data_IF_583239408844
#
_entry.id   IF_583239408844
#
_cell.length_a   1.000
_cell.length_b   1.000
_cell.length_c   1.000
_cell.angle_alpha   90.00
_cell.angle_beta   90.00
_cell.angle_gamma   90.00
#
_symmetry.space_group_name_H-M   'P 1'
#
loop_
_entity.id
_entity.type
_entity.pdbx_description
1 polymer ?
#
# COMPACT_ATOMS: atom_id res chain seq x y z
N UNK A 1 3.09 -24.82 9.73
CA UNK A 1 2.48 -23.72 10.38
C UNK A 1 1.73 -23.06 9.92
N UNK A 2 0.30 -23.15 9.85
CA UNK A 2 -0.58 -22.56 9.56
C UNK A 2 -1.16 -21.02 10.07
N UNK A 3 -0.81 -20.34 8.56
CA UNK A 3 -0.71 -19.37 8.75
C UNK A 3 -2.53 -18.75 9.29
N UNK A 4 -2.52 -19.36 10.95
CA UNK A 4 -3.69 -18.64 11.29
C UNK A 4 -3.91 -16.60 11.30
N UNK A 5 -4.91 -16.88 10.04
CA UNK A 5 -5.40 -15.31 9.75
C UNK A 5 -6.64 -15.12 10.78
N UNK A 6 -5.95 -14.27 11.79
CA UNK A 6 -6.96 -13.71 12.75
C UNK A 6 -7.91 -13.38 12.40
N UNK A 7 -9.15 -13.20 12.03
CA UNK A 7 -10.26 -12.75 11.57
C UNK A 7 -10.84 -12.09 12.43
N UNK A 8 -10.50 -11.80 13.09
CA UNK A 8 -11.20 -11.52 14.55
C UNK A 8 -10.18 -10.62 15.73
N UNK A 9 -9.03 -9.84 15.24
CA UNK A 9 -8.61 -8.76 16.13
C UNK A 9 -9.04 -7.61 15.62
N UNK A 10 -10.50 -6.82 16.15
CA UNK A 10 -10.79 -5.61 15.73
C UNK A 10 -9.97 -4.83 16.87
N UNK A 11 -8.67 -4.12 16.48
CA UNK A 11 -8.41 -3.27 17.16
C UNK A 11 -8.70 -1.38 17.05
N UNK A 12 -8.82 -1.57 18.32
CA UNK A 12 -9.24 0.06 18.37
C UNK A 12 -8.50 1.04 17.78
N UNK A 13 -9.23 1.87 16.74
CA UNK A 13 -8.08 3.15 16.49
C UNK A 13 -7.61 3.53 17.95
N UNK A 14 -5.93 3.87 17.64
CA UNK A 14 -5.48 4.47 18.27
C UNK A 14 -4.12 3.41 18.84
N UNK A 15 -3.72 2.41 18.89
CA UNK A 15 -2.61 1.92 18.95
C UNK A 15 -1.12 2.32 18.20
N UNK A 16 -0.39 2.33 19.08
CA UNK A 16 0.95 3.21 18.34
C UNK A 16 1.81 2.69 17.72
N UNK A 17 1.97 3.18 16.56
CA UNK A 17 3.26 2.56 15.23
C UNK A 17 4.41 3.10 16.14
N UNK A 18 5.46 2.06 16.61
CA UNK A 18 6.79 2.21 16.95
C UNK A 18 7.92 2.01 15.94
N UNK A 19 9.09 2.71 15.72
CA UNK A 19 9.46 2.87 14.74
C UNK A 19 10.69 2.40 14.94
N UNK A 20 11.53 1.50 14.62
CA UNK A 20 12.77 0.66 15.01
C UNK A 20 13.96 0.95 13.65
N UNK A 21 13.88 2.14 13.17
CA UNK A 21 15.00 2.83 12.17
C UNK A 21 16.07 3.41 13.04
N UNK A 22 15.72 4.06 14.55
CA UNK A 22 16.14 5.04 15.21
C UNK A 22 16.17 4.98 16.64
N UNK A 23 16.54 4.11 17.28
CA UNK A 23 16.49 4.20 18.69
C UNK A 23 16.93 5.61 19.19
N UNK A 24 16.70 6.89 18.87
CA UNK A 24 16.21 7.79 18.95
C UNK A 24 14.90 8.57 18.23
N UNK A 25 14.33 7.84 17.61
CA UNK A 25 13.09 8.74 16.84
C UNK A 25 12.24 7.39 17.51
N UNK A 26 11.83 7.50 19.04
CA UNK A 26 10.22 6.46 19.29
C UNK A 26 9.58 7.38 19.07
N UNK A 27 8.76 8.07 18.11
CA UNK A 27 7.68 8.63 17.86
C UNK A 27 6.40 7.88 17.41
N UNK A 28 5.29 8.07 17.90
CA UNK A 28 4.25 6.64 17.74
C UNK A 28 3.15 6.87 17.31
N UNK A 29 2.81 6.76 15.97
CA UNK A 29 1.69 7.12 14.97
C UNK A 29 0.53 6.49 15.10
N UNK A 30 -0.61 7.24 14.52
CA UNK A 30 -1.76 6.89 14.75
C UNK A 30 -2.16 6.82 13.01
N UNK A 31 -2.94 5.73 12.68
CA UNK A 31 -3.63 5.95 11.18
C UNK A 31 -5.25 5.80 11.15
N UNK A 32 -5.90 6.58 10.27
CA UNK A 32 -7.32 6.54 10.26
C UNK A 32 -7.60 6.86 8.54
N UNK A 33 -8.12 5.56 7.75
CA UNK A 33 -8.68 5.79 6.82
C UNK A 33 -9.82 6.60 6.47
N UNK A 34 -9.62 7.94 5.96
CA UNK A 34 -11.01 8.55 6.26
C UNK A 34 -11.71 8.55 4.38
N UNK A 35 -11.34 8.00 3.62
CA UNK A 35 -12.08 7.63 2.31
C UNK A 35 -11.65 6.41 1.49
N UNK A 36 -11.93 5.71 0.64
CA UNK A 36 -11.20 4.76 -0.18
C UNK A 36 -12.36 5.10 -1.60
N UNK A 37 -11.77 5.39 -2.72
CA UNK A 37 -12.41 5.31 -4.17
C UNK A 37 -11.77 4.57 -5.27
N UNK A 38 -12.35 4.07 -6.34
CA UNK A 38 -12.06 3.20 -7.38
C UNK A 38 -12.05 4.54 -8.77
N UNK A 39 -10.84 4.81 -9.04
CA UNK A 39 -10.58 5.93 -10.25
C UNK A 39 -10.54 4.45 -11.62
N UNK A 40 -11.29 4.95 -12.25
CA UNK A 40 -11.05 4.46 -14.00
C UNK A 40 -9.65 4.92 -14.82
N UNK A 41 -9.20 6.32 -14.10
CA UNK A 41 -8.20 6.84 -14.77
C UNK A 41 -7.34 7.77 -13.36
N UNK A 42 -6.32 8.46 -14.12
CA UNK A 42 -5.69 8.83 -12.93
C UNK A 42 -5.64 10.72 -13.12
N UNK A 43 -6.56 10.98 -14.30
CA UNK A 43 -6.49 12.61 -14.72
C UNK A 43 -6.97 13.80 -13.42
N UNK A 44 -7.29 13.21 -12.57
CA UNK A 44 -7.61 14.05 -11.11
C UNK A 44 -6.39 13.85 -10.37
N UNK A 45 -5.16 13.26 -10.61
CA UNK A 45 -4.32 12.86 -9.58
C UNK A 45 -3.02 14.30 -10.38
N UNK A 46 -2.43 14.31 -9.59
CA UNK A 46 -1.50 15.15 -10.01
C UNK A 46 0.01 14.32 -10.27
N UNK A 47 -0.08 13.79 -11.64
CA UNK A 47 1.05 12.26 -11.62
C UNK A 47 2.39 13.36 -11.70
N UNK A 48 3.10 14.91 -11.61
CA UNK A 48 4.12 15.67 -11.40
C UNK A 48 4.34 14.95 -9.80
N UNK A 49 3.57 14.82 -8.99
CA UNK A 49 4.04 14.39 -7.39
C UNK A 49 4.17 12.92 -7.54
N UNK A 50 4.40 11.60 -8.58
CA UNK A 50 4.65 11.02 -8.91
C UNK A 50 6.06 10.61 -9.20
N UNK A 51 7.20 10.21 -8.20
CA UNK A 51 8.29 10.04 -7.93
C UNK A 51 8.95 9.12 -7.10
N UNK A 52 9.37 7.97 -8.22
CA UNK A 52 10.49 7.04 -7.30
C UNK A 52 10.52 5.92 -8.72
N UNK A 53 10.93 4.69 -8.13
CA UNK A 53 11.79 3.47 -9.41
C UNK A 53 10.25 2.30 -9.96
N UNK A 54 8.88 3.37 -9.70
CA UNK A 54 7.94 2.93 -10.40
C UNK A 54 7.87 3.83 -11.54
N UNK A 55 8.14 2.72 -12.69
CA UNK A 55 7.97 2.87 -13.65
C UNK A 55 6.41 3.33 -14.37
N UNK A 56 5.80 4.73 -14.22
CA UNK A 56 4.43 5.27 -14.40
C UNK A 56 3.60 4.99 -15.43
N UNK A 57 4.81 5.37 -16.72
CA UNK A 57 4.63 5.26 -17.92
C UNK A 57 4.12 3.95 -18.73
N UNK A 58 4.47 2.97 -18.05
CA UNK A 58 4.27 1.63 -18.26
C UNK A 58 2.32 1.19 -17.72
N UNK A 59 1.82 2.39 -16.94
CA UNK A 59 0.26 1.87 -16.49
C UNK A 59 -0.16 2.46 -16.77
N UNK A 60 -0.20 4.05 -17.42
CA UNK A 60 -0.70 4.84 -17.65
C UNK A 60 -0.51 5.67 -19.48
N UNK A 61 -1.34 5.96 -20.14
CA UNK A 61 -1.67 6.66 -21.16
C UNK A 61 -1.25 8.16 -21.34
N UNK A 62 -0.65 8.99 -22.57
CA UNK A 62 -0.29 9.55 -22.24
C UNK A 62 -1.59 10.73 -22.30
N UNK A 63 -2.92 10.70 -22.01
CA UNK A 63 -4.04 11.19 -21.57
C UNK A 63 -4.50 10.93 -20.63
N UNK A 64 -3.93 9.97 -19.65
CA UNK A 64 -4.31 9.58 -18.20
C UNK A 64 -5.04 8.71 -17.91
N UNK A 65 -5.49 8.01 -19.03
CA UNK A 65 -5.98 6.81 -18.67
C UNK A 65 -5.54 5.44 -18.61
N UNK A 66 -5.54 4.58 -17.84
CA UNK A 66 -5.29 3.43 -17.76
C UNK A 66 -4.79 2.31 -18.59
N UNK A 67 -3.82 2.00 -18.76
CA UNK A 67 -3.20 0.64 -19.80
C UNK A 67 -3.88 -0.68 -19.50
N UNK A 68 -3.93 -1.23 -20.13
CA UNK A 68 -4.16 -2.58 -20.51
C UNK A 68 -2.89 -3.41 -20.43
N UNK A 69 -3.14 -4.85 -20.36
CA UNK A 69 -1.88 -5.60 -20.11
C UNK A 69 -1.99 -6.89 -20.44
N UNK A 70 -1.20 -7.73 -20.95
CA UNK A 70 -1.33 -9.07 -21.20
C UNK A 70 -1.38 -9.99 -19.81
N UNK A 71 -1.55 -10.27 -18.76
CA UNK A 71 -2.24 -11.66 -17.78
C UNK A 71 -1.08 -12.50 -17.78
N UNK A 72 -0.12 -13.08 -17.43
CA UNK A 72 0.02 -14.36 -17.00
C UNK A 72 -0.58 -15.36 -16.22
N UNK A 73 -1.75 -16.23 -16.67
CA UNK A 73 -1.79 -17.48 -15.59
C UNK A 73 -0.46 -18.35 -15.62
N UNK A 74 0.19 -18.42 -14.90
CA UNK A 74 1.72 -19.33 -14.53
C UNK A 74 1.09 -20.65 -13.06
N UNK A 75 1.46 -21.78 -13.98
CA UNK A 75 1.21 -22.89 -13.61
C UNK A 75 2.40 -22.76 -12.29
N UNK A 76 2.66 -22.90 -11.42
CA UNK A 76 3.91 -22.42 -10.35
C UNK A 76 4.80 -24.24 -10.37
N UNK A 77 5.83 -24.14 -10.93
CA UNK A 77 6.83 -25.56 -10.95
C UNK A 77 7.15 -25.82 -9.27
N UNK A 78 7.46 -26.95 -8.47
CA UNK A 78 8.07 -26.95 -6.84
C UNK A 78 9.34 -26.58 -7.08
N UNK A 79 10.22 -25.90 -7.94
CA UNK A 79 11.62 -25.64 -8.13
C UNK A 79 12.60 -26.70 -7.99
N UNK A 80 12.30 -27.80 -8.02
CA UNK A 80 13.25 -29.05 -8.20
C UNK A 80 13.36 -29.87 -9.21
N UNK A 81 12.06 -30.52 -9.76
CA UNK A 81 11.33 -31.58 -11.03
C UNK A 81 10.65 -30.62 -11.84
N UNK A 82 10.22 -29.73 -11.62
CA UNK A 82 9.17 -29.02 -12.23
C UNK A 82 9.75 -27.62 -12.39
N UNK A 83 9.32 -27.17 -13.81
CA UNK A 83 9.47 -25.34 -13.49
C UNK A 83 8.41 -24.38 -13.78
N UNK A 84 8.40 -23.27 -13.20
CA UNK A 84 6.94 -22.46 -13.77
C UNK A 84 6.75 -22.11 -15.71
N UNK A 85 5.25 -22.42 -15.57
CA UNK A 85 4.69 -22.73 -16.75
C UNK A 85 3.74 -21.50 -16.95
N UNK A 86 3.72 -21.08 -18.00
CA UNK A 86 2.60 -20.24 -17.87
C UNK A 86 1.81 -20.85 -18.80
N UNK A 87 0.66 -21.59 -18.47
CA UNK A 87 -0.74 -21.88 -18.88
C UNK A 87 -1.34 -21.10 -20.30
N UNK A 88 -1.57 -19.97 -20.00
CA UNK A 88 -2.62 -19.05 -20.61
C UNK A 88 -2.20 -17.60 -20.24
N UNK A 89 -2.47 -16.69 -21.10
CA UNK A 89 -2.59 -15.60 -21.33
C UNK A 89 -4.05 -14.76 -21.14
N UNK A 90 -3.93 -13.65 -20.78
CA UNK A 90 -5.09 -12.75 -20.95
C UNK A 90 -5.02 -11.14 -21.37
N UNK A 91 -6.18 -10.37 -21.86
CA UNK A 91 -5.88 -9.13 -21.22
C UNK A 91 -6.57 -8.53 -20.47
N UNK A 92 -6.38 -8.00 -19.63
CA UNK A 92 -6.83 -7.44 -18.27
C UNK A 92 -6.84 -5.75 -18.34
N UNK A 93 -7.99 -5.18 -17.82
CA UNK A 93 -7.93 -3.95 -17.78
C UNK A 93 -7.18 -3.38 -16.18
N UNK A 94 -6.93 -2.26 -15.74
CA UNK A 94 -6.84 -1.84 -14.83
C UNK A 94 -7.40 -0.98 -14.25
N UNK A 95 -7.71 -0.49 -12.70
CA UNK A 95 -8.18 0.55 -12.25
C UNK A 95 -7.35 0.86 -10.46
N UNK A 96 -7.50 2.13 -9.92
CA UNK A 96 -6.71 2.99 -9.59
C UNK A 96 -7.92 2.45 -8.12
N UNK A 97 -6.99 2.17 -7.51
CA UNK A 97 -7.41 2.29 -5.34
C UNK A 97 -6.74 3.39 -4.91
N UNK A 98 -7.48 4.59 -4.53
CA UNK A 98 -7.13 5.68 -4.24
C UNK A 98 -7.47 5.32 -2.21
N UNK A 99 -6.55 5.28 -1.33
CA UNK A 99 -7.28 5.46 -0.31
C UNK A 99 -6.13 6.78 0.72
N UNK A 100 -7.43 7.74 1.07
CA UNK A 100 -7.11 9.05 1.93
C UNK A 100 -7.36 8.65 2.91
N UNK A 101 -6.11 8.69 3.77
CA UNK A 101 -6.19 8.64 5.37
C UNK A 101 -5.25 9.65 6.41
N UNK A 102 -5.75 10.09 7.52
CA UNK A 102 -5.23 10.58 8.23
C UNK A 102 -3.86 9.72 8.84
N UNK A 103 -2.50 10.64 8.73
CA UNK A 103 -1.80 10.16 10.05
C UNK A 103 -1.14 11.34 11.16
N UNK A 104 -1.35 10.62 12.73
CA UNK A 104 -1.09 11.44 13.31
C UNK A 104 0.23 11.49 14.24
N UNK A 105 1.05 11.74 14.53
CA UNK A 105 2.06 11.51 15.70
C UNK A 105 1.69 12.52 16.52
N UNK A 106 1.17 11.03 17.70
CA UNK A 106 1.50 10.45 18.83
C UNK A 106 1.77 11.18 19.80
N UNK A 107 3.35 11.75 19.64
CA UNK A 107 4.81 12.01 20.50
C UNK A 107 4.92 13.33 20.71
N UNK A 108 5.43 13.92 21.85
CA UNK A 108 5.46 14.99 21.79
C UNK A 108 7.49 15.13 20.87
N UNK A 109 7.50 14.49 20.28
CA UNK A 109 8.95 14.62 19.68
C UNK A 109 8.53 14.50 18.03
N UNK A 110 9.15 15.46 17.18
CA UNK A 110 8.94 14.82 15.45
C UNK A 110 9.46 13.82 15.64
N UNK A 111 9.15 13.02 14.61
CA UNK A 111 9.22 11.52 13.88
C UNK A 111 8.53 11.23 12.58
N UNK A 112 9.27 10.65 11.64
CA UNK A 112 9.22 9.72 10.55
C UNK A 112 8.72 8.53 11.06
N UNK A 113 7.29 8.27 10.28
CA UNK A 113 6.84 6.98 10.04
C UNK A 113 7.47 5.94 8.76
N UNK A 114 7.46 4.65 9.65
CA UNK A 114 8.09 3.36 9.01
C UNK A 114 7.08 2.79 8.27
N UNK A 115 6.42 3.28 7.56
CA UNK A 115 5.20 1.84 6.97
C UNK A 115 5.77 1.74 5.64
N UNK A 116 5.36 0.74 5.38
CA UNK A 116 4.82 0.01 3.94
C UNK A 116 3.08 -0.02 4.03
N UNK A 117 2.83 0.54 2.62
CA UNK A 117 1.41 -0.31 2.46
C UNK A 117 1.29 -0.84 1.31
N UNK A 118 0.36 -1.89 1.24
CA UNK A 118 -0.61 -2.83 -0.04
C UNK A 118 -1.37 -3.21 0.41
N UNK A 119 -2.10 -3.99 -0.80
CA UNK A 119 -3.66 -4.11 -1.05
C UNK A 119 -3.41 -5.78 -0.81
N UNK A 120 -4.27 -6.33 0.00
CA UNK A 120 -5.19 -7.86 -0.26
C UNK A 120 -5.92 -7.94 -0.10
N UNK A 121 -6.85 -9.00 -0.34
CA UNK A 121 -7.88 -9.54 -0.08
C UNK A 121 -7.88 -10.65 1.41
N UNK A 122 -8.88 -11.20 1.58
CA UNK A 122 -9.27 -11.26 3.28
C UNK A 122 -8.24 -12.81 3.07
N UNK A 123 -8.18 -13.51 1.84
CA UNK A 123 -7.17 -14.93 2.11
C UNK A 123 -5.98 -14.75 1.88
N UNK A 124 -5.60 -13.35 2.06
CA UNK A 124 -4.16 -13.36 1.63
C UNK A 124 -3.47 -13.87 0.35
N UNK A 125 -4.18 -13.79 -1.04
CA UNK A 125 -4.01 -13.36 -2.04
C UNK A 125 -3.17 -12.01 -1.98
N UNK A 126 -2.01 -11.69 -2.29
CA UNK A 126 -1.50 -10.80 -2.21
C UNK A 126 -1.83 -10.36 -4.23
N UNK A 127 -2.14 -9.19 -3.96
CA UNK A 127 -2.30 -8.59 -5.26
C UNK A 127 -0.75 -7.67 -5.47
N UNK A 128 -0.55 -8.02 -6.99
CA UNK A 128 0.66 -7.13 -7.58
C UNK A 128 -0.17 -6.11 -7.12
N UNK A 129 0.49 -5.51 -5.90
CA UNK A 129 0.05 -3.71 -5.76
C UNK A 129 1.50 -2.79 -5.59
N UNK A 130 1.62 -2.38 -6.79
CA UNK A 130 2.40 -0.98 -7.00
C UNK A 130 1.46 0.45 -6.67
N UNK A 131 2.76 0.62 -5.27
CA UNK A 131 2.41 1.67 -4.61
C UNK A 131 2.78 3.21 -5.79
N UNK A 132 1.72 3.97 -6.31
CA UNK A 132 2.06 4.37 -7.34
C UNK A 132 2.31 5.89 -7.24
N UNK A 133 1.43 6.67 -6.11
CA UNK A 133 2.03 8.37 -5.66
C UNK A 133 1.31 8.25 -4.33
N UNK A 134 1.80 9.26 -3.68
CA UNK A 134 1.90 9.97 -2.21
C UNK A 134 0.88 11.41 -2.46
N UNK A 135 -0.31 12.21 -2.06
CA UNK A 135 -0.40 13.27 -2.22
C UNK A 135 0.58 13.78 -0.67
N UNK A 136 1.16 15.25 -1.49
CA UNK A 136 2.13 15.79 0.00
C UNK A 136 3.43 15.67 0.17
N UNK A 137 4.33 14.53 -0.83
CA UNK A 137 5.17 14.65 -0.91
C UNK A 137 6.36 15.57 -1.44
N UNK A 138 7.60 16.14 -0.27
CA UNK A 138 8.18 16.72 -0.84
C UNK A 138 9.01 16.35 -1.81
N UNK A 139 9.40 16.43 -3.26
CA UNK A 139 10.01 15.76 -4.30
C UNK A 139 11.10 15.58 -4.10
N UNK A 140 11.83 14.91 -3.16
CA UNK A 140 13.15 14.40 -2.93
C UNK A 140 13.30 13.79 -2.16
N UNK A 141 12.30 12.60 -1.58
CA UNK A 141 12.37 11.66 -1.09
C UNK A 141 12.41 10.34 -1.96
N UNK A 142 13.35 9.44 -2.21
CA UNK A 142 13.20 8.36 -2.84
C UNK A 142 12.40 6.94 -2.73
N UNK A 143 11.94 7.26 -0.93
CA UNK A 143 11.66 6.53 -0.79
C UNK A 143 10.26 6.74 -0.07
N UNK A 144 9.20 5.58 -0.99
CA UNK A 144 8.09 6.15 -0.83
C UNK A 144 7.29 6.35 0.51
N UNK A 145 8.11 5.29 1.48
CA UNK A 145 7.67 5.21 2.58
C UNK A 145 7.44 5.23 4.21
N UNK A 146 7.83 7.25 3.81
CA UNK A 146 8.02 7.65 5.10
C UNK A 146 7.29 8.95 4.73
N UNK A 147 6.63 9.26 6.19
CA UNK A 147 5.53 10.78 6.42
C UNK A 147 6.72 11.46 7.69
N UNK A 148 7.39 12.44 7.86
CA UNK A 148 7.81 13.35 8.64
C UNK A 148 6.42 13.77 9.72
N UNK A 149 6.72 14.33 11.05
CA UNK A 149 5.36 14.85 11.20
C UNK A 149 5.95 15.69 12.13
N UNK A 150 5.75 16.63 12.51
CA UNK A 150 6.31 17.20 13.83
C UNK A 150 5.14 16.77 15.13
N UNK A 151 6.04 16.77 16.53
CA UNK A 151 5.51 16.59 17.67
C UNK A 151 3.80 16.87 17.58
N UNK A 152 2.59 15.97 17.53
CA UNK A 152 0.91 16.44 17.53
C UNK A 152 0.92 16.65 16.84
N UNK A 153 1.46 16.51 15.63
CA UNK A 153 0.79 17.44 14.39
C UNK A 153 0.24 16.37 13.56
N UNK A 154 -0.85 16.44 12.64
CA UNK A 154 -1.70 15.86 11.91
C UNK A 154 -1.72 15.89 10.42
N UNK A 155 -1.38 15.05 9.62
CA UNK A 155 -1.17 15.20 8.37
C UNK A 155 -2.23 14.33 7.13
N UNK A 156 -3.22 14.79 6.34
CA UNK A 156 -3.90 14.00 5.37
C UNK A 156 -3.27 13.48 4.29
N UNK A 157 -3.21 12.58 3.80
CA UNK A 157 -2.40 11.91 3.09
C UNK A 157 -3.04 11.15 2.05
N UNK A 158 -3.01 10.55 0.35
CA UNK A 158 -3.62 10.09 -0.26
C UNK A 158 -2.73 8.70 -0.83
N UNK A 159 -2.69 7.97 -0.64
CA UNK A 159 -2.06 6.87 -1.20
C UNK A 159 -2.66 6.13 -2.54
N UNK A 160 -2.04 5.76 -3.57
CA UNK A 160 -2.71 5.27 -5.11
C UNK A 160 -1.96 4.09 -5.45
N UNK A 161 -3.25 2.98 -5.15
CA UNK A 161 -2.66 1.59 -5.44
C UNK A 161 -3.20 1.27 -7.21
N UNK A 162 -2.20 0.73 -8.26
CA UNK A 162 -2.51 0.09 -9.23
C UNK A 162 -2.78 -1.24 -8.93
N UNK A 163 -4.52 -1.85 -9.45
CA UNK A 163 -5.32 -3.33 -9.65
C UNK A 163 -5.67 -3.83 -10.38
N UNK A 164 -5.64 -4.49 -10.82
CA UNK A 164 -6.93 -5.55 -12.35
C UNK A 164 -7.81 -5.15 -12.10
N UNK A 165 -8.49 -4.84 -13.23
CA UNK A 165 -10.45 -4.52 -13.05
C UNK A 165 -10.85 -5.75 -12.57
N UNK A 166 -10.71 -6.92 -12.63
CA UNK A 166 -10.97 -8.07 -11.65
C UNK A 166 -11.25 -8.35 -10.31
N UNK A 167 -10.53 -7.44 -10.14
CA UNK A 167 -10.54 -7.86 -7.83
C UNK A 167 -11.78 -7.24 -7.74
N UNK A 168 -12.20 -8.10 -6.43
CA UNK A 168 -13.35 -8.26 -5.90
C UNK A 168 -13.12 -7.17 -4.67
N UNK A 169 -13.73 -5.74 -5.24
CA UNK A 169 -13.58 -4.73 -3.97
C UNK A 169 -14.47 -4.49 -2.99
N UNK A 170 -15.12 -5.55 -2.32
CA UNK A 170 -15.58 -5.79 -1.67
C UNK A 170 -15.25 -6.37 -0.42
N UNK A 171 -14.17 -7.34 -0.42
CA UNK A 171 -13.10 -8.05 0.33
C UNK A 171 -11.76 -7.20 0.06
N UNK A 172 -11.44 -5.75 -0.16
CA UNK A 172 -10.05 -5.31 -0.23
C UNK A 172 -9.95 -5.05 1.36
N UNK A 173 -8.65 -5.27 1.70
CA UNK A 173 -8.00 -4.57 2.64
C UNK A 173 -6.99 -3.77 2.54
N UNK A 174 -6.50 -2.96 3.25
CA UNK A 174 -5.04 -2.03 3.16
C UNK A 174 -4.07 -2.50 4.23
N UNK A 175 -2.67 -2.76 3.51
CA UNK A 175 -2.17 -3.64 5.10
C UNK A 175 -1.13 -2.52 4.99
N UNK A 176 -0.82 -2.61 6.60
CA UNK A 176 0.26 -1.50 6.81
C UNK A 176 1.32 -1.78 7.73
N UNK A 177 2.08 -2.05 7.53
CA UNK A 177 3.48 -3.15 7.91
C UNK A 177 4.44 -1.77 8.50
N UNK A 178 4.60 -2.26 9.82
CA UNK A 178 5.49 -1.49 10.17
C UNK A 178 7.27 -2.05 10.15
N UNK A 179 8.14 -1.42 10.06
CA UNK A 179 9.69 -1.52 9.60
C UNK A 179 9.86 -1.86 11.07
N UNK A 180 9.85 -3.07 12.16
CA UNK A 180 10.87 -3.08 13.24
C UNK A 180 12.24 -3.66 12.87
N UNK A 181 13.46 -3.21 12.53
CA UNK A 181 14.69 -3.55 12.22
C UNK A 181 15.40 -4.61 12.80
N UNK A 182 14.97 -4.26 14.20
CA UNK A 182 15.46 -5.35 15.38
C UNK A 182 14.66 -5.94 16.33
N UNK A 183 13.21 -6.56 15.62
CA UNK A 183 12.54 -7.87 15.56
C UNK A 183 11.96 -8.22 14.22
N UNK A 184 12.34 -9.05 14.14
CA UNK A 184 11.72 -10.16 13.01
C UNK A 184 10.24 -10.28 12.62
N UNK A 185 9.64 -9.53 13.89
CA UNK A 185 8.21 -9.01 13.70
C UNK A 185 7.75 -8.32 13.33
N UNK A 186 7.08 -7.97 11.94
CA UNK A 186 6.28 -7.35 11.52
C UNK A 186 5.35 -7.24 11.54
N UNK A 187 4.73 -6.47 12.59
CA UNK A 187 3.41 -6.18 12.98
C UNK A 187 2.59 -4.91 11.98
N UNK A 188 1.43 -5.87 11.34
CA UNK A 188 0.50 -5.60 9.59
C UNK A 188 -0.56 -5.63 10.33
N UNK A 189 -1.03 -4.15 9.80
CA UNK A 189 -2.24 -3.92 10.35
C UNK A 189 -3.03 -3.94 8.94
N UNK A 190 -4.41 -5.46 9.21
CA UNK A 190 -5.21 -4.58 8.38
C UNK A 190 -6.45 -3.32 8.68
N UNK A 191 -6.56 -3.14 7.45
CA UNK A 191 -7.66 -2.15 7.21
C UNK A 191 -8.78 -2.53 6.18
N UNK A 192 -9.70 -2.85 6.53
CA UNK A 192 -10.77 -2.80 5.44
C UNK A 192 -11.26 -1.54 4.71
N UNK A 193 -11.19 -1.42 3.39
CA UNK A 193 -11.86 -0.60 2.47
C UNK A 193 -13.06 -0.79 2.57
N UNK A 194 -13.74 0.61 2.51
CA UNK A 194 -15.14 1.06 2.01
C UNK A 194 -15.18 1.69 1.08
N UNK A 195 -15.65 1.42 -0.23
CA UNK A 195 -16.56 2.14 -1.66
C UNK A 195 -17.84 2.42 -2.03
#
# INVERSE_FOLDING_TARGET
VENTIDTEKIYKQGEACLNGYDPLNNASFSIKVLKSEILDNVSSIDVSSIKGSFNYQNVINDDGSLKDYVRENIIYGDGVNTVDTVESTETVGRRVVAVTYEIENLSDIKGEMPCSFYLRNKNSTYFETEVFALSGQDGNSERFYFVELDANATKTVTIYFVVDEDINFNDLYMVVRNFNINVDIAETSLIKLEF
#
